data_IF_080701921910
#
_entry.id   IF_080701921910
#
_cell.length_a   1.000
_cell.length_b   1.000
_cell.length_c   1.000
_cell.angle_alpha   90.00
_cell.angle_beta   90.00
_cell.angle_gamma   90.00
#
_symmetry.space_group_name_H-M   'P 1'
#
loop_
_entity.id
_entity.type
_entity.pdbx_description
1 polymer ?
#
# COMPACT_ATOMS: atom_id res chain seq x y z
N UNK A 1 -49.54 34.99 14.79
CA UNK A 1 -48.72 33.30 13.84
C UNK A 1 -50.06 32.72 13.99
N UNK A 2 -50.26 32.52 12.78
CA UNK A 2 -51.87 31.08 12.60
C UNK A 2 -50.94 29.56 13.14
N UNK A 3 -51.30 28.84 14.08
CA UNK A 3 -50.63 28.02 14.57
C UNK A 3 -50.82 27.09 13.31
N UNK A 4 -50.18 26.32 12.16
CA UNK A 4 -50.45 25.23 11.49
C UNK A 4 -50.73 24.01 11.77
N UNK A 5 -52.38 23.89 11.95
CA UNK A 5 -53.02 23.02 12.55
C UNK A 5 -52.56 21.67 11.61
N UNK A 6 -51.72 20.30 11.91
CA UNK A 6 -51.46 19.37 11.66
C UNK A 6 -52.56 18.56 11.15
N UNK A 7 -53.22 17.45 9.77
CA UNK A 7 -53.70 16.44 9.65
C UNK A 7 -54.13 15.50 11.13
N UNK A 8 -54.91 15.11 11.45
CA UNK A 8 -55.19 13.81 11.97
C UNK A 8 -55.61 12.07 11.34
N UNK A 9 -55.04 12.73 9.85
CA UNK A 9 -55.05 11.50 9.17
C UNK A 9 -53.56 11.08 8.94
N UNK A 10 -53.17 9.87 9.03
CA UNK A 10 -51.99 9.68 9.02
C UNK A 10 -51.33 9.31 7.51
N UNK A 11 -52.30 8.82 6.94
CA UNK A 11 -51.54 9.02 5.58
C UNK A 11 -51.47 10.21 4.56
N UNK A 12 -52.17 11.47 5.09
CA UNK A 12 -51.46 12.32 5.06
C UNK A 12 -50.56 13.45 5.73
N UNK A 13 -50.00 13.05 6.73
CA UNK A 13 -49.29 13.14 7.20
C UNK A 13 -47.77 12.40 6.82
N UNK A 14 -48.04 11.28 6.42
CA UNK A 14 -47.23 10.59 6.08
C UNK A 14 -46.52 11.03 4.66
N UNK A 15 -47.33 11.97 3.99
CA UNK A 15 -47.17 12.39 2.34
C UNK A 15 -46.28 12.97 2.24
N UNK A 16 -47.26 14.12 3.33
CA UNK A 16 -46.41 15.76 3.86
C UNK A 16 -44.74 15.53 4.36
N UNK A 17 -44.50 14.23 4.83
CA UNK A 17 -43.59 14.10 5.56
C UNK A 17 -42.50 13.55 4.34
N UNK A 18 -42.79 12.72 3.81
CA UNK A 18 -42.12 12.35 2.53
C UNK A 18 -41.87 13.58 1.23
N UNK A 19 -42.81 14.39 1.29
CA UNK A 19 -42.55 15.40 0.13
C UNK A 19 -41.71 16.90 0.78
N UNK A 20 -41.27 17.11 2.33
CA UNK A 20 -40.74 17.54 2.98
C UNK A 20 -39.09 16.66 2.69
N UNK A 21 -38.97 15.20 2.94
CA UNK A 21 -37.91 15.06 2.70
C UNK A 21 -37.32 15.01 1.20
N UNK A 22 -38.23 14.52 0.29
CA UNK A 22 -38.00 15.24 -1.37
C UNK A 22 -37.21 16.23 -1.95
N UNK A 23 -38.08 17.53 -0.94
CA UNK A 23 -37.22 19.00 -0.97
C UNK A 23 -36.31 19.01 -0.82
N UNK A 24 -35.84 18.64 0.94
CA UNK A 24 -34.57 18.74 1.30
C UNK A 24 -33.48 18.24 1.07
N UNK A 25 -33.75 17.01 0.40
CA UNK A 25 -32.77 16.18 -0.92
C UNK A 25 -32.39 16.96 -2.20
N UNK A 26 -33.63 17.55 -2.87
CA UNK A 26 -33.31 18.39 -3.65
C UNK A 26 -32.53 20.16 -3.44
N UNK A 27 -32.73 20.12 -2.20
CA UNK A 27 -32.05 21.47 -1.70
C UNK A 27 -30.46 21.50 -1.86
N UNK A 28 -30.25 20.38 -1.54
CA UNK A 28 -28.97 20.48 -1.09
C UNK A 28 -28.49 20.16 -2.56
N UNK A 29 -28.78 20.23 -3.74
CA UNK A 29 -28.29 19.88 -5.10
C UNK A 29 -28.60 21.72 -5.56
N UNK A 30 -29.60 21.84 -5.61
CA UNK A 30 -29.77 23.51 -5.80
C UNK A 30 -29.37 24.46 -4.98
N UNK A 31 -29.10 24.27 -3.57
CA UNK A 31 -27.99 25.37 -3.24
C UNK A 31 -26.37 24.83 -3.96
N UNK A 32 -25.69 23.70 -4.07
CA UNK A 32 -24.81 23.63 -4.62
C UNK A 32 -24.14 24.31 -5.98
N UNK A 33 -25.66 24.16 -7.09
CA UNK A 33 -25.58 24.76 -8.20
C UNK A 33 -25.44 26.13 -7.54
N UNK A 34 -26.08 26.89 -6.91
CA UNK A 34 -26.35 28.49 -6.70
C UNK A 34 -24.83 28.98 -5.97
N UNK A 35 -24.62 27.97 -5.50
CA UNK A 35 -22.94 28.37 -4.72
C UNK A 35 -22.00 28.77 -5.60
N UNK A 36 -21.82 27.52 -6.81
CA UNK A 36 -21.17 27.24 -7.80
C UNK A 36 -21.21 28.60 -9.05
N UNK A 37 -22.95 28.60 -9.15
CA UNK A 37 -22.53 29.78 -10.30
C UNK A 37 -21.80 31.27 -9.65
N UNK A 38 -22.38 31.50 -8.42
CA UNK A 38 -21.79 32.66 -7.72
C UNK A 38 -20.35 32.67 -7.87
N UNK A 39 -19.46 31.65 -7.75
CA UNK A 39 -18.32 31.49 -7.26
C UNK A 39 -17.35 31.67 -8.92
N UNK A 40 -17.58 31.12 -9.88
CA UNK A 40 -17.59 31.30 -10.98
C UNK A 40 -17.97 32.60 -12.13
N UNK A 41 -18.86 33.00 -11.70
CA UNK A 41 -19.70 34.37 -12.99
C UNK A 41 -19.66 35.44 -11.64
N UNK A 42 -20.24 35.52 -10.62
CA UNK A 42 -20.27 36.69 -10.19
C UNK A 42 -19.51 37.52 -8.81
N UNK A 43 -18.34 36.68 -8.72
CA UNK A 43 -17.66 37.30 -7.79
C UNK A 43 -16.12 37.81 -7.97
N UNK A 44 -15.62 39.01 -8.15
CA UNK A 44 -14.02 38.81 -8.35
C UNK A 44 -13.45 38.45 -7.62
N UNK A 45 -11.84 37.61 -8.09
CA UNK A 45 -10.88 37.23 -7.36
C UNK A 45 -11.21 37.88 -5.55
N UNK A 46 -11.19 36.88 -4.99
CA UNK A 46 -11.14 36.87 -3.40
C UNK A 46 -12.70 37.25 -2.74
N UNK A 47 -13.24 37.46 -2.99
CA UNK A 47 -14.68 37.92 -2.65
C UNK A 47 -15.26 36.99 -2.51
N UNK A 48 -15.07 35.31 -2.31
CA UNK A 48 -15.89 34.24 -2.14
C UNK A 48 -15.97 34.06 -0.16
N UNK A 49 -14.82 34.47 0.34
CA UNK A 49 -15.08 34.13 2.26
C UNK A 49 -15.92 35.35 2.26
N UNK A 50 -15.73 36.55 2.08
CA UNK A 50 -17.06 37.94 2.47
C UNK A 50 -18.29 37.04 2.20
N UNK A 51 -18.18 36.77 0.73
CA UNK A 51 -20.04 36.42 0.39
C UNK A 51 -20.82 34.96 1.01
N UNK A 52 -19.80 34.38 1.49
CA UNK A 52 -20.02 32.76 2.48
C UNK A 52 -20.25 33.59 3.64
N UNK A 53 -19.76 34.32 4.30
CA UNK A 53 -20.07 35.14 5.58
C UNK A 53 -21.23 35.97 5.83
N UNK A 54 -21.88 36.65 4.80
CA UNK A 54 -22.56 37.60 4.70
C UNK A 54 -24.08 36.30 4.26
N UNK A 55 -23.92 35.10 3.93
CA UNK A 55 -25.03 34.33 3.61
C UNK A 55 -25.23 33.03 5.02
N UNK A 56 -24.63 33.85 6.11
CA UNK A 56 -24.13 33.29 7.54
C UNK A 56 -23.74 31.63 6.58
N UNK A 57 -23.02 30.86 5.91
CA UNK A 57 -22.32 29.83 5.50
C UNK A 57 -20.82 29.69 5.77
N UNK A 58 -20.01 29.03 5.99
CA UNK A 58 -18.87 28.27 6.22
C UNK A 58 -18.74 28.35 4.74
N UNK A 59 -17.37 28.31 4.31
CA UNK A 59 -16.22 28.33 3.40
C UNK A 59 -16.51 26.79 3.11
N UNK A 60 -16.33 25.78 3.82
CA UNK A 60 -16.17 24.98 3.91
C UNK A 60 -17.60 24.38 3.82
N UNK A 61 -18.71 24.81 4.50
CA UNK A 61 -19.81 23.87 3.97
C UNK A 61 -20.40 24.35 2.63
N UNK A 62 -20.17 25.68 1.95
CA UNK A 62 -20.68 26.20 1.33
C UNK A 62 -19.54 24.94 -0.45
N UNK A 63 -18.24 25.01 -0.11
CA UNK A 63 -17.72 24.12 -0.85
C UNK A 63 -17.95 22.78 -0.79
N UNK A 64 -18.71 21.95 0.29
CA UNK A 64 -18.85 20.32 0.06
C UNK A 64 -20.02 20.86 -0.63
N UNK A 65 -21.27 21.44 -0.50
CA UNK A 65 -22.11 21.67 -1.84
C UNK A 65 -22.22 21.89 -3.29
N UNK A 66 -21.30 22.37 -3.49
CA UNK A 66 -20.36 22.56 -5.23
C UNK A 66 -19.99 21.02 -5.08
N UNK A 67 -19.46 20.64 -4.08
CA UNK A 67 -18.81 19.17 -4.75
C UNK A 67 -19.99 18.13 -4.58
N UNK A 68 -20.79 18.24 -4.03
CA UNK A 68 -21.67 17.47 -4.19
C UNK A 68 -22.45 17.24 -5.37
N UNK A 69 -22.96 18.44 -5.63
CA UNK A 69 -23.68 19.01 -7.40
C UNK A 69 -23.09 18.65 -8.27
N UNK A 70 -21.23 19.11 -7.86
CA UNK A 70 -20.70 18.64 -9.59
C UNK A 70 -20.38 17.05 -9.82
N UNK A 71 -20.38 16.02 -8.77
CA UNK A 71 -20.33 14.79 -8.73
C UNK A 71 -21.06 13.83 -8.74
N UNK A 72 -22.53 14.45 -8.81
CA UNK A 72 -24.05 13.88 -9.00
C UNK A 72 -24.84 14.81 -9.80
N UNK A 73 -24.44 15.79 -10.53
CA UNK A 73 -25.31 16.70 -11.07
C UNK A 73 -27.33 16.26 -11.27
N UNK A 74 -27.50 16.48 -9.76
CA UNK A 74 -29.13 15.68 -10.14
C UNK A 74 -29.51 14.80 -10.03
N UNK A 75 -28.46 13.31 -9.88
CA UNK A 75 -29.24 11.84 -10.14
C UNK A 75 -30.32 11.56 -9.24
N UNK A 76 -31.60 11.11 -9.80
CA UNK A 76 -32.48 11.22 -9.00
C UNK A 76 -32.48 9.59 -7.60
N UNK A 77 -31.52 9.03 -8.34
CA UNK A 77 -31.17 8.23 -7.39
C UNK A 77 -30.45 8.28 -5.60
N UNK A 78 -29.78 9.84 -5.64
CA UNK A 78 -28.92 10.61 -4.75
C UNK A 78 -29.86 11.49 -3.57
N UNK A 79 -31.12 11.79 -3.95
CA UNK A 79 -31.81 12.54 -3.60
C UNK A 79 -32.41 12.25 -1.79
N UNK A 80 -31.97 11.11 -1.59
CA UNK A 80 -32.76 10.29 -0.52
C UNK A 80 -31.87 10.48 0.52
N UNK A 81 -30.11 10.33 0.04
CA UNK A 81 -29.22 10.21 1.11
C UNK A 81 -28.98 11.86 1.73
N UNK A 82 -28.91 11.25 3.42
CA UNK A 82 -28.15 12.94 3.67
C UNK A 82 -27.06 13.51 3.44
N UNK A 83 -27.11 15.10 3.27
CA UNK A 83 -25.95 15.30 2.97
C UNK A 83 -24.40 15.36 3.26
N UNK A 84 -23.80 14.67 4.36
CA UNK A 84 -23.10 14.20 5.12
C UNK A 84 -22.44 12.94 3.85
N UNK A 85 -23.31 11.76 3.82
CA UNK A 85 -23.29 10.77 3.33
C UNK A 85 -22.99 10.83 1.59
N UNK A 86 -23.68 11.79 0.87
CA UNK A 86 -23.47 12.57 -0.27
C UNK A 86 -21.77 12.82 -0.49
N UNK A 87 -21.48 13.91 0.52
CA UNK A 87 -20.50 14.43 0.43
C UNK A 87 -19.02 13.18 0.41
N UNK A 88 -19.33 12.68 1.70
CA UNK A 88 -17.88 11.23 1.60
C UNK A 88 -17.97 10.74 0.08
N UNK A 89 -19.39 10.33 0.07
CA UNK A 89 -19.57 9.55 -1.34
C UNK A 89 -18.84 10.33 -2.67
N UNK A 90 -19.32 11.51 -2.65
CA UNK A 90 -18.66 12.66 -3.70
C UNK A 90 -17.01 12.40 -3.83
N UNK A 91 -16.65 11.94 -2.59
CA UNK A 91 -15.09 12.27 -2.06
C UNK A 91 -14.29 10.78 -2.41
N UNK A 92 -14.77 10.13 -3.19
CA UNK A 92 -14.40 8.77 -3.22
C UNK A 92 -14.17 8.83 -4.57
N UNK A 93 -13.09 7.87 -4.78
CA UNK A 93 -12.73 7.93 -6.49
C UNK A 93 -13.96 7.45 -7.45
N UNK A 94 -14.50 7.76 -8.22
CA UNK A 94 -15.16 7.94 -8.93
C UNK A 94 -15.51 6.06 -9.55
N UNK A 95 -15.40 5.35 -9.73
CA UNK A 95 -15.04 3.67 -9.63
C UNK A 95 -15.59 3.09 -8.46
N UNK A 96 -14.93 3.53 -7.36
CA UNK A 96 -15.00 3.08 -5.79
C UNK A 96 -16.53 3.37 -5.60
N UNK A 97 -17.56 4.31 -5.78
CA UNK A 97 -18.76 5.00 -5.54
C UNK A 97 -19.78 3.76 -5.61
N UNK A 98 -19.95 2.96 -6.77
CA UNK A 98 -20.69 2.05 -6.84
C UNK A 98 -20.50 0.63 -6.79
N UNK A 99 -18.74 0.23 -6.57
CA UNK A 99 -18.76 -1.02 -6.17
C UNK A 99 -18.89 -1.49 -5.37
N UNK A 100 -19.16 -2.72 -4.73
CA UNK A 100 -19.66 -3.25 -3.17
C UNK A 100 -18.48 -3.09 -2.80
N UNK A 101 -18.44 -2.96 -1.55
CA UNK A 101 -16.76 -2.88 -0.06
C UNK A 101 -17.59 -3.88 0.86
N UNK A 102 -16.61 -4.23 1.56
CA UNK A 102 -16.51 -5.18 2.91
C UNK A 102 -16.53 -4.52 3.86
N UNK A 103 -17.49 -3.54 4.83
CA UNK A 103 -17.07 -2.74 5.57
C UNK A 103 -16.71 -3.55 6.97
N UNK A 104 -16.31 -2.44 7.57
CA UNK A 104 -15.59 -2.98 9.35
C UNK A 104 -16.00 -4.03 9.88
N UNK A 105 -17.75 -4.19 9.95
CA UNK A 105 -18.35 -5.25 10.23
C UNK A 105 -18.19 -6.22 9.46
N UNK A 106 -17.57 -6.46 8.51
CA UNK A 106 -18.16 -7.38 7.82
C UNK A 106 -18.73 -7.74 6.46
N UNK A 107 -20.00 -6.92 6.70
CA UNK A 107 -21.29 -7.07 5.87
C UNK A 107 -20.48 -5.87 4.29
N UNK A 108 -21.09 -6.56 3.18
CA UNK A 108 -20.88 -6.32 1.62
C UNK A 108 -21.97 -5.42 1.46
N UNK A 109 -21.82 -3.71 1.14
CA UNK A 109 -22.47 -2.78 1.03
C UNK A 109 -21.46 -1.96 -0.42
N UNK A 110 -23.00 -1.52 -1.15
CA UNK A 110 -22.45 -0.04 -1.63
C UNK A 110 -22.19 0.86 -0.97
N UNK A 111 -21.68 2.11 -1.53
CA UNK A 111 -21.49 3.27 -0.77
C UNK A 111 -22.38 4.29 -0.14
N UNK A 112 -23.70 3.80 -1.14
CA UNK A 112 -25.02 4.65 -0.68
C UNK A 112 -25.95 4.09 0.12
N UNK A 113 -25.50 3.11 0.68
CA UNK A 113 -25.95 1.62 1.67
C UNK A 113 -25.42 2.09 3.25
N UNK A 114 -24.19 2.74 2.75
CA UNK A 114 -22.75 3.03 3.68
C UNK A 114 -23.47 3.84 5.39
N UNK A 115 -23.20 4.02 6.58
CA UNK A 115 -23.26 5.07 7.07
C UNK A 115 -21.45 5.89 7.00
N UNK A 116 -22.14 6.87 7.21
CA UNK A 116 -21.05 8.29 7.26
C UNK A 116 -19.27 7.78 7.73
N UNK A 117 -19.62 6.88 8.89
CA UNK A 117 -18.73 5.99 9.30
C UNK A 117 -17.43 5.34 8.69
N UNK A 118 -18.89 4.76 8.05
CA UNK A 118 -18.39 3.00 7.03
C UNK A 118 -17.30 3.94 5.73
N UNK A 119 -18.29 4.91 5.38
CA UNK A 119 -17.67 5.76 4.39
C UNK A 119 -16.23 6.27 4.53
N UNK A 120 -15.98 7.14 5.71
CA UNK A 120 -14.71 7.31 5.98
C UNK A 120 -13.56 6.22 5.94
N UNK A 121 -14.03 5.38 6.79
CA UNK A 121 -12.98 3.56 7.20
C UNK A 121 -12.72 3.60 5.34
N UNK A 122 -13.51 3.19 4.83
CA UNK A 122 -13.61 2.85 3.41
C UNK A 122 -12.67 3.79 2.62
N UNK A 123 -12.61 5.17 2.54
CA UNK A 123 -11.60 6.24 2.05
C UNK A 123 -10.10 6.20 2.87
N UNK A 124 -10.65 5.94 4.32
CA UNK A 124 -8.88 5.79 4.68
C UNK A 124 -8.42 4.03 4.27
N UNK A 125 -9.01 3.34 4.50
CA UNK A 125 -7.98 2.17 3.79
C UNK A 125 -7.80 2.16 2.04
N UNK A 126 -8.84 3.02 1.18
CA UNK A 126 -8.49 3.07 -0.14
C UNK A 126 -7.03 3.74 -0.56
N UNK A 127 -6.67 4.98 0.39
CA UNK A 127 -5.54 5.42 0.68
C UNK A 127 -4.41 5.00 1.15
N UNK A 128 -4.74 4.41 2.02
CA UNK A 128 -3.51 3.18 2.19
C UNK A 128 -2.95 2.07 1.93
N UNK A 129 -3.94 1.77 1.04
CA UNK A 129 -3.47 1.14 -0.04
C UNK A 129 -3.11 1.43 -1.36
N UNK A 130 -3.74 3.08 -1.85
CA UNK A 130 -2.60 3.25 -2.70
C UNK A 130 -1.47 3.93 -2.69
N UNK A 131 -0.86 4.46 -1.43
CA UNK A 131 0.08 5.09 -0.89
C UNK A 131 1.50 3.49 -0.53
N UNK A 132 0.33 2.04 -0.22
CA UNK A 132 1.60 0.79 -0.40
C UNK A 132 1.63 0.75 -2.08
N UNK A 133 0.41 0.82 -2.73
CA UNK A 133 0.69 0.23 -4.17
C UNK A 133 1.96 1.39 -5.01
N UNK A 134 1.57 2.61 -4.85
CA UNK A 134 2.99 3.35 -5.04
C UNK A 134 3.87 3.29 -4.29
N UNK A 135 4.56 2.70 -3.41
CA UNK A 135 5.92 2.31 -2.61
C UNK A 135 6.16 1.09 -3.27
N UNK A 136 5.11 -0.08 -4.00
CA UNK A 136 5.59 -1.66 -4.49
C UNK A 136 6.02 -1.03 -5.67
N UNK A 137 5.15 -0.37 -6.32
CA UNK A 137 5.65 0.45 -8.08
C UNK A 137 7.19 0.93 -8.07
N UNK A 138 7.28 1.64 -7.68
CA UNK A 138 8.35 2.48 -7.10
C UNK A 138 9.40 1.54 -6.70
N UNK A 139 9.61 0.36 -6.51
CA UNK A 139 10.83 -0.35 -5.82
C UNK A 139 10.80 -1.48 -7.15
N UNK A 140 9.72 -1.87 -7.85
CA UNK A 140 9.48 -2.70 -8.77
C UNK A 140 10.15 -1.62 -9.95
N UNK A 141 9.99 -0.27 -10.31
CA UNK A 141 11.02 0.06 -11.26
C UNK A 141 12.24 0.40 -10.78
N UNK A 142 12.81 0.43 -9.50
CA UNK A 142 13.93 0.65 -9.31
C UNK A 142 15.19 -0.89 -9.66
N UNK A 143 14.40 -1.71 -9.15
CA UNK A 143 14.65 -3.28 -9.48
C UNK A 143 14.29 -3.32 -11.35
N UNK A 144 13.62 -2.67 -11.61
CA UNK A 144 13.73 -3.11 -13.35
C UNK A 144 15.40 -2.36 -14.04
N UNK A 145 14.94 -1.14 -13.43
CA UNK A 145 16.03 -0.03 -13.67
C UNK A 145 17.78 -0.47 -13.48
N UNK A 146 17.62 -1.16 -12.42
CA UNK A 146 19.03 -1.93 -11.93
C UNK A 146 19.39 -3.35 -12.93
N UNK A 147 17.90 -3.97 -12.87
CA UNK A 147 18.36 -5.70 -14.34
C UNK A 147 18.74 -4.85 -15.20
N UNK A 148 17.80 -3.89 -15.75
CA UNK A 148 18.47 -3.07 -17.22
C UNK A 148 19.80 -2.95 -17.44
N UNK A 149 20.52 -2.18 -16.17
CA UNK A 149 21.92 -1.90 -16.68
C UNK A 149 22.75 -2.97 -16.09
N UNK A 150 22.35 -3.78 -15.60
CA UNK A 150 22.97 -5.26 -15.09
C UNK A 150 23.26 -5.79 -17.05
N UNK A 151 22.03 -5.69 -17.12
CA UNK A 151 22.07 -6.96 -18.92
C UNK A 151 22.66 -5.98 -19.83
N UNK A 152 22.96 -4.45 -19.64
CA UNK A 152 23.50 -3.68 -20.54
C UNK A 152 25.03 -4.24 -20.76
N UNK A 153 25.37 -3.78 -19.11
CA UNK A 153 26.87 -4.22 -19.06
C UNK A 153 27.26 -5.76 -19.31
N UNK A 154 26.30 -6.46 -19.66
CA UNK A 154 27.15 -8.20 -19.77
C UNK A 154 26.60 -8.29 -21.44
N UNK A 155 26.36 -7.24 -21.97
CA UNK A 155 26.08 -7.17 -23.58
C UNK A 155 27.48 -6.58 -24.16
N UNK A 156 27.79 -5.58 -23.69
CA UNK A 156 28.82 -4.66 -24.08
C UNK A 156 29.89 -5.48 -23.46
N UNK A 157 29.97 -6.34 -22.32
CA UNK A 157 30.85 -7.19 -22.35
C UNK A 157 31.10 -8.28 -23.29
N UNK A 158 30.53 -8.96 -23.68
CA UNK A 158 30.67 -10.40 -24.49
C UNK A 158 30.76 -9.80 -25.96
N UNK A 159 30.36 -8.72 -26.33
CA UNK A 159 30.76 -7.82 -27.26
C UNK A 159 32.31 -7.51 -27.56
N UNK A 160 32.62 -7.08 -26.49
CA UNK A 160 34.35 -6.70 -26.15
C UNK A 160 35.20 -8.13 -26.82
N UNK A 161 36.26 -8.13 -27.88
CA UNK A 161 36.80 -9.15 -28.69
C UNK A 161 37.59 -9.34 -27.01
N UNK A 162 37.72 -10.80 -26.55
CA UNK A 162 38.92 -11.42 -25.63
C UNK A 162 39.96 -10.89 -25.81
N UNK A 163 40.52 -10.16 -24.97
CA UNK A 163 42.19 -9.65 -24.84
C UNK A 163 42.89 -11.04 -24.38
N UNK A 164 43.45 -11.51 -25.21
CA UNK A 164 44.82 -12.91 -24.71
C UNK A 164 45.80 -12.30 -23.92
N UNK A 165 45.94 -12.07 -22.74
CA UNK A 165 46.60 -12.23 -21.83
C UNK A 165 46.91 -13.41 -21.41
N UNK A 166 48.96 -13.52 -22.20
CA UNK A 166 49.33 -14.38 -21.40
C UNK A 166 49.66 -14.37 -20.02
N UNK A 167 48.97 -15.33 -19.59
CA UNK A 167 49.09 -15.45 -17.94
C UNK A 167 50.02 -16.66 -17.90
N UNK A 168 51.33 -15.88 -17.50
CA UNK A 168 52.16 -17.07 -16.31
C UNK A 168 51.06 -17.53 -15.43
N UNK A 169 51.12 -19.14 -15.50
CA UNK A 169 50.57 -20.11 -14.34
C UNK A 169 51.18 -19.54 -13.00
N UNK A 170 50.61 -18.56 -12.22
CA UNK A 170 51.23 -18.70 -10.54
C UNK A 170 50.13 -19.83 -10.29
N UNK A 171 50.25 -21.40 -9.64
CA UNK A 171 49.73 -21.80 -9.39
C UNK A 171 48.88 -21.76 -7.56
N UNK A 172 48.05 -20.33 -7.89
CA UNK A 172 47.83 -20.01 -6.17
C UNK A 172 47.27 -21.66 -5.91
N UNK A 173 48.18 -21.84 -4.83
CA UNK A 173 47.83 -22.84 -3.97
C UNK A 173 47.00 -22.09 -2.57
N UNK A 174 45.15 -22.43 -2.45
CA UNK A 174 44.52 -22.62 -1.69
C UNK A 174 44.87 -22.75 -0.18
N UNK A 175 45.48 -21.08 0.79
CA UNK A 175 45.90 -21.03 1.73
C UNK A 175 44.83 -22.39 2.95
N UNK A 176 46.04 -22.81 3.83
CA UNK A 176 44.97 -24.07 4.62
C UNK A 176 43.79 -23.27 5.69
N UNK A 177 44.13 -21.94 6.08
CA UNK A 177 43.37 -21.37 6.73
C UNK A 177 41.74 -20.79 6.45
N UNK A 178 41.99 -20.29 5.11
CA UNK A 178 40.77 -20.80 3.99
C UNK A 178 39.89 -21.99 3.80
N UNK A 179 40.95 -23.33 4.00
CA UNK A 179 39.52 -23.99 4.21
C UNK A 179 39.24 -24.70 5.40
N UNK A 180 40.04 -24.57 6.58
CA UNK A 180 39.53 -24.28 8.23
C UNK A 180 38.21 -23.38 8.33
N UNK A 181 38.32 -22.29 7.75
CA UNK A 181 37.17 -20.90 7.65
C UNK A 181 36.13 -21.67 6.64
N UNK A 182 36.20 -22.20 5.59
CA UNK A 182 34.78 -22.98 4.70
C UNK A 182 34.44 -23.87 6.08
N UNK A 183 35.30 -24.88 6.28
CA UNK A 183 34.54 -25.91 7.33
C UNK A 183 34.09 -25.39 8.17
N UNK A 184 34.35 -24.41 9.06
CA UNK A 184 33.49 -24.06 10.23
C UNK A 184 31.98 -22.97 9.55
N UNK A 185 32.34 -22.30 8.16
CA UNK A 185 31.02 -22.03 7.60
C UNK A 185 29.89 -23.19 7.33
N UNK A 186 30.93 -24.19 6.87
CA UNK A 186 29.87 -25.51 6.70
C UNK A 186 28.77 -25.98 7.80
N UNK A 187 29.36 -26.05 8.61
CA UNK A 187 29.09 -26.77 9.82
C UNK A 187 28.16 -25.74 11.03
N UNK A 188 28.26 -24.56 10.59
CA UNK A 188 27.65 -23.54 10.77
C UNK A 188 26.08 -23.38 10.01
N UNK A 189 26.52 -23.70 8.97
CA UNK A 189 25.64 -23.20 7.84
C UNK A 189 24.28 -24.49 8.05
N UNK A 190 25.30 -25.98 7.97
CA UNK A 190 24.48 -26.99 8.26
C UNK A 190 23.39 -27.43 9.00
N UNK A 191 23.48 -26.63 10.55
CA UNK A 191 22.92 -26.53 11.79
C UNK A 191 21.86 -24.97 11.66
N UNK A 192 22.13 -23.85 11.09
CA UNK A 192 20.95 -23.02 10.55
C UNK A 192 20.14 -23.72 9.39
N UNK A 193 20.49 -24.64 8.02
CA UNK A 193 19.82 -24.71 7.23
C UNK A 193 18.34 -25.69 7.81
N UNK A 194 18.65 -26.22 8.44
CA UNK A 194 17.46 -27.31 9.16
C UNK A 194 15.89 -26.13 9.94
N UNK A 195 16.54 -24.79 10.54
CA UNK A 195 15.61 -24.20 10.63
C UNK A 195 14.76 -23.77 9.53
N UNK A 196 14.75 -23.85 8.37
CA UNK A 196 13.67 -23.47 7.25
C UNK A 196 12.39 -23.86 7.23
N UNK A 197 12.33 -25.67 7.67
CA UNK A 197 11.04 -25.94 8.01
C UNK A 197 10.46 -25.60 9.18
N UNK A 198 11.23 -25.80 10.05
CA UNK A 198 10.93 -25.11 11.44
C UNK A 198 10.12 -24.08 11.35
N UNK A 199 10.75 -22.75 10.78
CA UNK A 199 10.36 -21.76 10.72
C UNK A 199 9.03 -21.58 9.86
N UNK A 200 8.57 -22.51 8.99
CA UNK A 200 7.59 -22.58 8.12
C UNK A 200 6.48 -23.31 8.74
N UNK A 201 6.86 -24.00 9.71
CA UNK A 201 5.94 -25.27 10.54
C UNK A 201 5.11 -23.60 11.91
N UNK A 202 6.00 -23.12 12.07
CA UNK A 202 5.76 -21.94 13.11
C UNK A 202 5.13 -20.74 12.32
N UNK A 203 5.25 -20.15 11.31
CA UNK A 203 4.82 -19.79 10.41
C UNK A 203 3.40 -19.76 9.88
N UNK A 204 3.20 -21.49 9.69
CA UNK A 204 1.76 -22.18 9.63
C UNK A 204 0.89 -22.10 10.99
N UNK A 205 1.61 -22.28 11.90
CA UNK A 205 0.96 -22.64 13.28
C UNK A 205 0.38 -21.16 14.01
N UNK A 206 1.45 -20.24 13.73
CA UNK A 206 1.00 -18.71 14.11
C UNK A 206 -0.12 -18.28 13.05
N UNK A 207 -0.04 -18.82 11.39
CA UNK A 207 -1.34 -18.66 11.10
C UNK A 207 -2.26 -19.10 11.46
N UNK A 208 -2.61 -20.20 11.67
CA UNK A 208 -3.72 -21.00 12.38
C UNK A 208 -4.31 -21.11 13.55
N UNK A 209 -3.21 -20.40 14.59
CA UNK A 209 -3.79 -19.79 15.68
C UNK A 209 -4.84 -18.99 16.07
N UNK A 210 -4.79 -18.34 14.94
CA UNK A 210 -5.40 -16.99 14.48
C UNK A 210 -6.65 -17.65 13.81
N UNK A 211 -7.08 -18.51 13.30
CA UNK A 211 -8.75 -19.17 12.17
C UNK A 211 -9.79 -19.30 13.04
N UNK A 212 -9.36 -18.90 14.12
CA UNK A 212 -10.91 -18.95 15.40
C UNK A 212 -11.66 -17.61 15.21
N UNK A 213 -12.60 -17.65 14.72
CA UNK A 213 -13.64 -16.40 14.10
C UNK A 213 -13.82 -15.72 15.62
N UNK A 214 -13.82 -16.15 16.49
CA UNK A 214 -14.33 -15.48 17.79
C UNK A 214 -12.56 -14.56 18.39
N UNK A 215 -11.46 -15.35 18.05
CA UNK A 215 -10.19 -14.53 18.48
C UNK A 215 -10.37 -13.27 18.04
N UNK A 216 -10.64 -13.35 16.42
CA UNK A 216 -10.11 -11.98 15.69
C UNK A 216 -11.67 -10.43 15.92
N UNK A 217 -12.81 -11.31 16.45
CA UNK A 217 -13.01 -9.93 17.06
C UNK A 217 -12.67 -9.24 17.98
N UNK A 218 -11.67 -9.60 19.06
CA UNK A 218 -11.22 -9.00 20.00
C UNK A 218 -9.63 -8.19 19.59
N UNK A 219 -9.23 -8.32 18.61
CA UNK A 219 -8.00 -7.73 18.38
C UNK A 219 -8.51 -6.01 17.75
N UNK A 220 -7.18 -5.41 18.30
CA UNK A 220 -7.20 -3.68 18.17
C UNK A 220 -6.29 -3.82 16.90
N UNK A 221 -6.49 -2.30 16.23
CA UNK A 221 -5.83 -2.30 14.78
C UNK A 221 -4.16 -2.27 15.36
N UNK A 222 -3.65 -2.23 16.17
CA UNK A 222 -2.04 -2.22 16.68
C UNK A 222 -1.60 -3.31 16.94
N UNK A 223 -2.65 -4.79 17.29
CA UNK A 223 -2.23 -6.00 17.20
C UNK A 223 -2.23 -6.60 15.44
N UNK A 224 -2.89 -5.84 14.89
CA UNK A 224 -3.43 -6.27 13.25
C UNK A 224 -2.09 -5.91 12.77
N UNK A 225 -1.39 -4.85 12.90
CA UNK A 225 -0.50 -4.21 12.41
C UNK A 225 1.01 -5.21 12.79
N UNK A 226 0.68 -5.37 13.64
CA UNK A 226 1.86 -6.36 14.56
C UNK A 226 1.89 -7.86 14.17
N UNK A 227 0.89 -8.26 13.37
CA UNK A 227 0.63 -8.82 13.04
C UNK A 227 1.43 -9.49 11.56
N UNK A 228 0.89 -8.19 10.76
CA UNK A 228 1.28 -8.50 9.40
C UNK A 228 2.64 -8.06 9.27
N UNK A 229 3.35 -7.30 9.89
CA UNK A 229 4.57 -7.01 10.51
C UNK A 229 5.27 -8.32 10.33
N UNK A 230 4.91 -8.98 11.55
CA UNK A 230 5.83 -10.10 12.17
C UNK A 230 5.22 -11.50 11.04
N UNK A 231 4.82 -11.27 10.21
CA UNK A 231 4.32 -12.44 9.04
C UNK A 231 5.43 -11.88 7.58
N UNK A 232 5.53 -10.50 7.51
CA UNK A 232 6.42 -10.51 6.26
C UNK A 232 7.95 -10.62 7.14
N UNK A 233 8.55 -10.22 8.37
CA UNK A 233 9.75 -10.36 9.23
C UNK A 233 9.87 -12.16 8.49
N UNK A 234 8.75 -13.10 9.31
CA UNK A 234 9.08 -14.70 9.11
C UNK A 234 9.32 -15.04 7.21
N UNK A 235 8.67 -14.21 6.08
CA UNK A 235 8.94 -14.58 4.60
C UNK A 235 10.44 -14.06 4.67
N UNK A 236 10.75 -12.94 5.30
CA UNK A 236 12.14 -12.37 4.84
C UNK A 236 13.09 -13.43 5.21
N UNK A 237 12.87 -14.24 6.34
CA UNK A 237 13.62 -14.64 7.06
C UNK A 237 13.92 -16.39 6.72
N UNK A 238 12.51 -16.55 5.87
CA UNK A 238 12.90 -17.90 5.12
C UNK A 238 13.21 -17.83 3.75
N UNK A 239 13.50 -16.76 3.28
CA UNK A 239 13.82 -16.12 1.66
C UNK A 239 15.17 -16.14 1.90
N UNK A 240 15.99 -15.49 3.29
CA UNK A 240 17.22 -15.60 3.05
C UNK A 240 17.38 -16.86 3.43
N UNK A 241 16.96 -17.88 4.28
CA UNK A 241 17.65 -18.95 4.34
C UNK A 241 17.69 -20.13 3.04
N UNK A 242 16.57 -19.98 2.06
CA UNK A 242 16.50 -20.63 0.69
C UNK A 242 17.71 -20.29 0.49
N UNK A 243 18.17 -18.88 -0.02
CA UNK A 243 19.18 -18.23 -0.43
C UNK A 243 20.33 -18.94 -0.43
N UNK A 244 20.60 -18.48 1.05
CA UNK A 244 21.90 -19.31 1.40
C UNK A 244 22.16 -20.80 1.26
N UNK A 245 20.84 -21.77 1.41
CA UNK A 245 20.71 -22.49 1.09
C UNK A 245 20.97 -22.94 -0.61
N UNK A 246 20.67 -22.77 -1.42
CA UNK A 246 20.51 -22.86 -3.29
C UNK A 246 22.41 -22.31 -3.15
N UNK A 247 22.89 -21.65 -2.61
CA UNK A 247 23.63 -20.85 -3.20
C UNK A 247 25.19 -21.50 -1.69
N UNK A 248 25.36 -22.16 -0.77
CA UNK A 248 26.31 -22.84 -0.24
C UNK A 248 27.46 -23.38 -0.80
N UNK A 249 28.31 -23.43 -0.07
CA UNK A 249 29.35 -23.76 -0.45
C UNK A 249 29.51 -24.87 -1.17
N UNK A 250 28.78 -26.00 -1.23
CA UNK A 250 28.58 -27.26 -1.83
C UNK A 250 28.34 -27.26 -3.24
N UNK A 251 27.53 -25.49 -3.56
CA UNK A 251 27.43 -25.59 -5.13
C UNK A 251 28.16 -24.91 -5.66
N UNK A 252 29.17 -24.42 -5.37
CA UNK A 252 29.96 -23.32 -6.50
C UNK A 252 31.57 -23.71 -6.61
N UNK A 253 31.87 -24.54 -5.51
CA UNK A 253 33.10 -24.98 -5.97
C UNK A 253 34.37 -24.01 -5.99
N UNK A 254 34.73 -23.46 -4.64
CA UNK A 254 35.43 -22.69 -4.32
C UNK A 254 36.57 -22.55 -5.19
N UNK A 255 37.49 -23.58 -5.86
CA UNK A 255 38.60 -23.34 -6.58
C UNK A 255 38.61 -23.25 -7.83
N UNK A 256 37.23 -23.21 -8.25
CA UNK A 256 36.50 -22.51 -9.33
C UNK A 256 36.54 -20.94 -9.89
N UNK A 257 35.85 -20.37 -8.58
CA UNK A 257 35.78 -18.98 -8.75
C UNK A 257 36.96 -18.56 -8.18
N UNK A 258 38.37 -19.01 -7.57
CA UNK A 258 39.72 -18.66 -7.45
C UNK A 258 40.34 -18.48 -9.20
N UNK A 259 40.16 -19.48 -9.80
CA UNK A 259 40.60 -19.07 -11.15
C UNK A 259 39.68 -18.56 -12.46
N UNK A 260 38.45 -18.05 -12.18
CA UNK A 260 37.85 -17.12 -12.81
C UNK A 260 38.45 -15.84 -13.43
N UNK A 261 38.32 -15.27 -15.11
CA UNK A 261 38.77 -14.53 -15.37
C UNK A 261 38.62 -12.96 -14.48
N UNK A 262 39.35 -12.15 -14.49
CA UNK A 262 39.40 -10.69 -13.51
C UNK A 262 37.88 -10.14 -13.85
N UNK A 263 37.06 -10.38 -14.84
CA UNK A 263 36.25 -9.86 -15.38
C UNK A 263 34.65 -10.54 -14.59
N UNK A 264 34.80 -11.67 -14.51
CA UNK A 264 33.67 -12.61 -13.67
C UNK A 264 33.98 -12.37 -12.36
N UNK A 265 35.16 -11.91 -11.63
CA UNK A 265 35.57 -11.71 -10.38
C UNK A 265 34.90 -10.36 -9.74
N UNK A 266 35.32 -9.44 -11.16
CA UNK A 266 34.54 -8.01 -10.50
C UNK A 266 32.90 -7.75 -10.33
N UNK A 267 32.58 -8.53 -11.15
CA UNK A 267 31.07 -8.90 -11.29
C UNK A 267 30.24 -9.88 -10.09
N UNK A 268 31.05 -10.55 -9.59
CA UNK A 268 31.04 -11.43 -8.66
C UNK A 268 31.20 -10.63 -7.53
N UNK A 269 32.10 -9.60 -7.25
CA UNK A 269 32.43 -8.25 -6.15
C UNK A 269 31.51 -7.12 -6.27
N UNK A 270 31.05 -6.83 -7.36
CA UNK A 270 29.77 -5.77 -7.48
C UNK A 270 27.97 -6.86 -6.78
N UNK A 271 28.03 -8.27 -7.45
CA UNK A 271 26.97 -8.61 -6.90
C UNK A 271 27.05 -8.76 -5.10
N UNK A 272 28.19 -8.92 -4.50
CA UNK A 272 28.52 -9.46 -3.57
C UNK A 272 28.25 -7.59 -2.83
N UNK A 273 28.72 -6.76 -3.52
CA UNK A 273 28.17 -5.18 -2.55
C UNK A 273 26.84 -5.02 -2.71
N UNK A 274 26.44 -5.29 -3.74
CA UNK A 274 24.35 -4.87 -4.03
C UNK A 274 24.00 -5.58 -2.40
N UNK A 275 24.28 -7.20 -2.26
CA UNK A 275 24.31 -8.26 -1.17
C UNK A 275 24.23 -7.43 0.25
N UNK A 276 25.66 -6.53 0.77
CA UNK A 276 25.97 -6.34 1.26
C UNK A 276 24.84 -4.94 2.03
N UNK A 277 24.85 -4.36 0.77
CA UNK A 277 23.45 -2.95 1.30
C UNK A 277 22.95 -3.58 1.52
N UNK A 278 21.99 -4.20 0.80
CA UNK A 278 20.79 -4.80 1.12
C UNK A 278 21.10 -5.56 2.79
N UNK A 279 21.59 -6.16 3.15
CA UNK A 279 21.99 -6.44 4.50
C UNK A 279 21.87 -5.53 5.19
N UNK A 280 22.71 -4.64 5.30
CA UNK A 280 22.52 -3.37 5.60
C UNK A 280 21.54 -2.68 6.14
N UNK A 281 20.38 -2.60 5.22
CA UNK A 281 19.77 -2.06 4.83
C UNK A 281 18.57 -2.87 5.74
N UNK A 282 18.43 -4.01 6.05
CA UNK A 282 17.60 -5.00 6.28
C UNK A 282 17.79 -4.48 8.11
N UNK A 283 19.21 -4.48 8.57
CA UNK A 283 19.68 -4.20 9.82
C UNK A 283 19.52 -2.99 10.27
N UNK A 284 19.31 -1.92 9.50
CA UNK A 284 18.54 -0.71 9.94
C UNK A 284 17.97 -0.60 10.06
N UNK A 285 16.43 -1.24 8.96
CA UNK A 285 15.24 -1.81 9.18
C UNK A 285 14.76 -2.24 10.70
N UNK A 286 15.50 -3.40 10.72
CA UNK A 286 15.08 -4.10 12.14
C UNK A 286 15.73 -3.40 13.36
N UNK A 287 16.58 -2.83 13.57
CA UNK A 287 16.87 -1.65 14.26
C UNK A 287 15.72 -0.48 14.38
N UNK A 288 15.21 0.16 13.76
CA UNK A 288 14.12 0.92 13.30
C UNK A 288 15.11 2.19 13.00
N UNK A 289 16.11 2.38 12.25
CA UNK A 289 16.90 3.33 11.59
C UNK A 289 16.34 3.49 10.23
N UNK A 290 15.70 4.01 9.45
CA UNK A 290 15.56 3.96 7.99
C UNK A 290 17.06 5.07 7.64
N UNK A 291 17.94 4.24 7.52
CA UNK A 291 19.15 4.64 6.72
C UNK A 291 18.55 5.18 5.18
N UNK A 292 17.82 6.61 5.32
CA UNK A 292 18.03 6.75 3.64
C UNK A 292 19.52 8.01 2.99
N UNK A 293 19.74 6.76 1.85
CA UNK A 293 20.79 6.84 1.31
C UNK A 293 20.24 8.08 0.19
#
# INVERSE_FOLDING_TARGET
MNELQLSNDLTTIETEIKSYQNFAGQSIFEIGRRLKHVKENDLAHGRWKEWCKQINMSVDYANKHIKVFEEFNNKSTSTSLPFNSLYEIATLPEPERTKEHTTSNGETKTPDEMTVRELRELKKQLKQRDEQNAQLQSQVEQAQRSESIALKQLEEAENREPEVIEREVVKEVVPDDVKRQLEQFKQKFERESNNANELRDELQRYRNSFSDPNQAYEEKELTRLERESSINAHKIAISIQNFIKENSVETYRLDTVIKANPKSKERLQENIALLKEFTSNLEAMLNGRIVVN
#
